data_IF_811737956618
#
_entry.id   IF_811737956618
#
_cell.length_a   1.000
_cell.length_b   1.000
_cell.length_c   1.000
_cell.angle_alpha   90.00
_cell.angle_beta   90.00
_cell.angle_gamma   90.00
#
_symmetry.space_group_name_H-M   'P 1'
#
loop_
_entity.id
_entity.type
_entity.pdbx_description
1 polymer ?
#
# COMPACT_ATOMS: atom_id res chain seq x y z
N UNK A 1 -23.53 6.23 -21.60
CA UNK A 1 -22.97 7.15 -20.80
C UNK A 1 -21.50 6.95 -21.15
N UNK A 2 -20.24 8.16 -20.78
CA UNK A 2 -18.95 7.89 -20.87
C UNK A 2 -18.52 7.15 -19.80
N UNK A 3 -19.03 8.18 -18.59
CA UNK A 3 -19.18 8.17 -17.51
C UNK A 3 -19.17 6.95 -16.78
N UNK A 4 -18.23 6.01 -16.15
CA UNK A 4 -18.41 4.63 -15.31
C UNK A 4 -17.93 4.73 -14.50
N UNK A 5 -18.53 4.88 -12.90
CA UNK A 5 -17.91 4.85 -11.68
C UNK A 5 -16.96 3.33 -11.80
N UNK A 6 -17.89 2.59 -12.33
CA UNK A 6 -17.54 0.75 -11.87
C UNK A 6 -16.24 0.65 -12.56
N UNK A 7 -15.90 1.51 -13.92
CA UNK A 7 -14.71 0.90 -14.41
C UNK A 7 -13.69 1.78 -14.07
N UNK A 8 -14.04 3.14 -13.61
CA UNK A 8 -13.17 3.48 -12.48
C UNK A 8 -11.85 3.11 -11.69
N UNK A 9 -13.24 2.28 -10.60
CA UNK A 9 -13.00 1.77 -9.52
C UNK A 9 -11.92 0.54 -9.44
N UNK A 10 -12.34 -0.25 -10.89
CA UNK A 10 -11.12 -1.18 -11.73
C UNK A 10 -9.95 -0.52 -12.02
N UNK A 11 -10.06 0.12 -12.48
CA UNK A 11 -8.52 0.76 -12.73
C UNK A 11 -7.86 1.40 -11.62
N UNK A 12 -8.29 1.99 -10.76
CA UNK A 12 -7.57 2.63 -9.56
C UNK A 12 -7.26 1.14 -8.77
N UNK A 13 -7.96 -0.15 -8.85
CA UNK A 13 -8.08 -1.13 -8.13
C UNK A 13 -6.44 -1.23 -8.29
N UNK A 14 -6.94 -1.75 -9.81
CA UNK A 14 -5.73 -2.95 -10.42
C UNK A 14 -4.65 -1.79 -10.52
N UNK A 15 -4.60 -0.51 -10.95
CA UNK A 15 -2.77 0.69 -10.57
C UNK A 15 -2.54 0.06 -9.22
N UNK A 16 -3.69 0.36 -8.41
CA UNK A 16 -2.67 0.33 -7.03
C UNK A 16 -2.34 -0.94 -6.51
N UNK A 17 -3.41 -1.98 -6.39
CA UNK A 17 -2.21 -3.87 -6.25
C UNK A 17 -1.40 -4.34 -7.46
N UNK A 18 -1.15 -3.74 -8.46
CA UNK A 18 -0.11 -3.96 -9.42
C UNK A 18 1.18 -3.24 -8.65
N UNK A 19 1.08 -1.99 -8.58
CA UNK A 19 2.16 -1.32 -8.21
C UNK A 19 3.07 -1.76 -7.17
N UNK A 20 1.51 -2.03 -5.88
CA UNK A 20 2.30 -2.29 -4.71
C UNK A 20 3.08 -4.06 -4.64
N UNK A 21 1.95 -4.76 -5.62
CA UNK A 21 2.91 -6.14 -5.58
C UNK A 21 4.03 -5.61 -6.11
N UNK A 22 4.52 -4.76 -7.31
CA UNK A 22 6.23 -5.05 -7.50
C UNK A 22 6.75 -4.86 -6.22
N UNK A 23 6.44 -3.74 -5.20
CA UNK A 23 7.47 -3.62 -4.29
C UNK A 23 7.39 -5.05 -3.25
N UNK A 24 6.02 -5.76 -2.87
CA UNK A 24 6.35 -6.53 -2.20
C UNK A 24 7.02 -7.93 -2.69
N UNK A 25 6.76 -8.15 -4.49
CA UNK A 25 7.30 -8.73 -4.86
C UNK A 25 9.45 -9.13 -4.64
N UNK A 26 9.46 -7.35 -4.81
CA UNK A 26 11.02 -7.01 -5.28
C UNK A 26 11.54 -7.56 -3.37
N UNK A 27 10.92 -7.79 -2.52
CA UNK A 27 11.19 -8.17 -0.98
C UNK A 27 11.06 -9.17 -0.46
N UNK A 28 10.35 -9.90 -1.50
CA UNK A 28 10.64 -11.62 -1.36
C UNK A 28 11.44 -12.09 -1.76
N UNK A 29 12.14 -11.79 -3.14
CA UNK A 29 13.41 -12.02 -3.69
C UNK A 29 14.62 -11.77 -2.99
N UNK A 30 14.59 -10.15 -2.34
CA UNK A 30 15.55 -9.49 -1.90
C UNK A 30 15.65 -9.90 0.03
N UNK A 31 14.75 -10.25 0.07
CA UNK A 31 14.58 -9.96 1.86
C UNK A 31 14.49 -8.74 2.04
N UNK A 32 14.34 -8.38 3.73
CA UNK A 32 14.20 -7.54 4.22
C UNK A 32 14.47 -7.24 5.54
N UNK A 33 16.03 -7.46 4.94
CA UNK A 33 17.35 -7.27 6.65
C UNK A 33 17.26 -5.91 6.86
N UNK A 34 16.92 -4.78 6.01
CA UNK A 34 16.87 -3.40 6.27
C UNK A 34 15.85 -3.19 6.75
N UNK A 35 14.59 -3.50 6.82
CA UNK A 35 13.20 -3.61 7.57
C UNK A 35 13.34 -3.83 8.91
N UNK A 36 13.86 -5.12 9.40
CA UNK A 36 14.37 -5.66 10.49
C UNK A 36 14.91 -5.21 11.16
N UNK A 37 16.02 -4.46 11.11
CA UNK A 37 16.35 -3.51 11.56
C UNK A 37 16.22 -2.48 11.86
N UNK A 38 14.91 -1.71 11.07
CA UNK A 38 14.74 -0.48 11.29
C UNK A 38 13.31 -0.88 12.22
N UNK A 39 12.81 -1.46 12.31
CA UNK A 39 11.89 -2.51 13.23
C UNK A 39 12.59 -2.59 15.05
N UNK A 40 14.04 -3.21 14.77
CA UNK A 40 14.57 -3.37 15.98
C UNK A 40 14.84 -2.21 16.53
N UNK A 41 15.49 -1.29 15.92
CA UNK A 41 15.52 -0.03 15.91
C UNK A 41 14.73 0.56 16.55
N UNK A 42 13.64 0.57 16.42
CA UNK A 42 12.18 1.26 17.03
C UNK A 42 12.02 0.42 17.84
N UNK A 43 12.35 -0.21 18.82
CA UNK A 43 12.13 -0.76 20.09
C UNK A 43 11.09 -2.10 19.95
N UNK A 44 10.77 -2.29 18.51
CA UNK A 44 9.27 -3.45 18.70
C UNK A 44 10.40 -4.89 18.05
N UNK A 45 9.59 -6.06 18.46
CA UNK A 45 10.48 -7.21 18.05
C UNK A 45 10.58 -7.61 16.70
N UNK A 46 11.55 -8.19 16.31
CA UNK A 46 11.69 -8.58 14.96
C UNK A 46 10.60 -8.97 13.80
N UNK A 47 10.02 -9.73 14.32
CA UNK A 47 8.91 -10.50 13.61
C UNK A 47 8.25 -9.61 13.01
N UNK A 48 7.85 -8.66 13.51
CA UNK A 48 7.50 -7.55 13.54
C UNK A 48 7.09 -6.85 11.98
N UNK A 49 8.42 -7.09 11.18
CA UNK A 49 9.01 -6.93 10.32
C UNK A 49 8.36 -7.39 8.95
N UNK A 50 8.23 -8.82 9.46
CA UNK A 50 7.35 -9.51 8.47
C UNK A 50 6.07 -9.19 7.95
N UNK A 51 5.36 -7.94 8.66
CA UNK A 51 4.00 -7.17 8.14
C UNK A 51 3.98 -6.72 7.45
N UNK A 52 5.64 -6.39 6.67
CA UNK A 52 5.44 -5.91 5.40
C UNK A 52 5.32 -6.55 4.28
N UNK A 53 4.67 -8.12 4.65
CA UNK A 53 4.88 -9.09 3.49
C UNK A 53 3.04 -8.87 3.36
N UNK A 54 2.06 -8.83 4.66
CA UNK A 54 0.58 -8.66 4.69
C UNK A 54 0.25 -7.28 3.73
N UNK A 55 1.49 -6.29 3.80
CA UNK A 55 0.33 -4.88 3.25
C UNK A 55 1.12 -4.92 1.72
N UNK A 56 2.50 -5.78 1.48
CA UNK A 56 2.69 -5.12 0.00
C UNK A 56 2.48 -6.94 -0.58
N UNK A 57 1.72 -7.59 -0.15
CA UNK A 57 1.99 -9.19 -1.08
C UNK A 57 0.31 -9.58 -0.69
N UNK A 58 -0.09 -9.66 0.16
CA UNK A 58 -1.29 -10.45 0.79
C UNK A 58 -2.51 -9.33 0.04
N UNK A 59 -2.44 -7.90 0.49
CA UNK A 59 -3.36 -6.85 0.78
C UNK A 59 -3.38 -6.53 -0.89
N UNK A 60 -2.48 -6.27 -1.75
CA UNK A 60 -1.80 -5.81 -3.06
C UNK A 60 -2.84 -7.19 -4.27
N UNK A 61 -2.96 -7.91 -3.31
CA UNK A 61 -3.73 -9.46 -4.40
C UNK A 61 -5.09 -9.73 -3.81
N UNK A 62 -5.31 -8.58 -2.63
CA UNK A 62 -6.82 -9.01 -2.62
C UNK A 62 -7.42 -7.81 -3.46
N UNK A 63 -6.66 -6.67 -3.61
CA UNK A 63 -7.23 -5.87 -4.49
C UNK A 63 -7.35 -5.68 -5.71
N UNK A 64 -6.13 -6.75 -6.72
CA UNK A 64 -6.48 -6.83 -7.53
C UNK A 64 -7.89 -7.95 -7.68
N UNK A 65 -7.95 -8.67 -7.19
CA UNK A 65 -8.97 -9.83 -7.36
C UNK A 65 -10.42 -9.06 -6.93
N UNK A 66 -10.48 -7.75 -6.07
CA UNK A 66 -11.67 -7.19 -5.42
C UNK A 66 -12.14 -8.08 -4.92
N UNK A 67 -11.54 -9.21 -3.64
CA UNK A 67 -11.80 -10.25 -2.78
C UNK A 67 -11.65 -9.72 -1.56
N UNK A 68 -12.99 -9.05 -0.73
CA UNK A 68 -12.49 -8.73 0.28
C UNK A 68 -11.28 -7.39 0.41
N UNK A 69 -11.60 -6.38 -0.55
CA UNK A 69 -10.88 -5.32 -1.23
C UNK A 69 -10.63 -4.09 -0.02
N UNK A 70 -11.53 -3.77 0.98
CA UNK A 70 -11.49 -2.67 1.89
C UNK A 70 -10.61 -3.04 2.74
N UNK A 71 -10.80 -4.81 3.48
CA UNK A 71 -9.43 -5.11 3.81
C UNK A 71 -8.06 -4.70 3.75
N UNK A 72 -7.97 -5.24 2.29
CA UNK A 72 -7.26 -5.48 1.09
C UNK A 72 -6.13 -4.12 1.65
N UNK A 73 -7.41 -3.12 1.53
CA UNK A 73 -6.87 -1.31 1.57
C UNK A 73 -6.49 -0.93 2.77
N UNK A 74 -7.23 -1.25 4.10
CA UNK A 74 -6.98 -1.14 5.15
C UNK A 74 -5.58 -1.26 5.96
N UNK A 75 -5.13 -2.42 5.46
CA UNK A 75 -3.48 -3.39 5.27
C UNK A 75 -3.00 -2.41 4.59
N UNK A 76 -3.27 -1.96 3.19
CA UNK A 76 -1.97 -0.95 2.73
C UNK A 76 -1.89 0.47 3.65
N UNK A 77 -3.01 1.03 4.29
CA UNK A 77 -3.04 2.53 4.91
C UNK A 77 -1.95 2.20 6.06
N UNK A 78 -2.07 0.74 6.83
CA UNK A 78 -1.53 0.69 8.02
C UNK A 78 -0.16 0.56 7.37
N UNK A 79 0.13 -0.28 6.71
CA UNK A 79 1.40 -0.59 5.63
C UNK A 79 2.25 0.95 5.62
N UNK A 80 1.54 1.76 4.94
CA UNK A 80 2.01 2.88 4.28
C UNK A 80 2.37 4.07 5.89
N UNK A 81 1.63 3.89 6.83
CA UNK A 81 1.93 4.65 7.83
C UNK A 81 3.00 4.51 8.84
N UNK A 82 2.83 2.48 8.77
CA UNK A 82 4.51 2.15 9.30
C UNK A 82 5.83 2.72 8.86
N UNK A 83 5.63 2.20 7.51
CA UNK A 83 6.80 2.68 6.68
C UNK A 83 7.11 4.39 6.73
N UNK A 84 6.34 5.27 6.53
CA UNK A 84 6.60 6.81 6.63
C UNK A 84 7.14 6.46 8.25
N UNK A 85 6.56 6.25 9.62
CA UNK A 85 6.64 6.19 10.50
C UNK A 85 8.84 5.66 11.25
N UNK A 86 8.53 4.40 9.93
CA UNK A 86 10.03 4.10 10.29
C UNK A 86 10.89 4.03 9.55
N UNK A 87 10.95 4.31 7.89
CA UNK A 87 11.70 4.77 7.11
C UNK A 87 11.92 6.10 6.96
N UNK A 88 11.35 6.99 7.21
CA UNK A 88 11.03 8.46 6.64
C UNK A 88 9.86 9.56 7.47
N UNK A 89 10.68 9.23 8.68
CA UNK A 89 10.05 10.18 9.84
C UNK A 89 10.39 11.68 9.79
N UNK A 90 11.51 11.94 9.26
CA UNK A 90 11.99 13.34 9.32
C UNK A 90 11.46 13.86 7.59
N UNK A 91 11.23 13.27 6.97
CA UNK A 91 10.49 13.58 5.28
C UNK A 91 9.31 14.10 5.03
N UNK A 92 8.46 14.15 6.44
CA UNK A 92 6.94 14.51 6.21
C UNK A 92 6.67 16.02 5.42
N UNK A 93 7.71 17.08 6.05
CA UNK A 93 7.66 18.56 4.98
C UNK A 93 8.69 18.78 4.38
N UNK A 94 9.51 17.54 3.73
CA UNK A 94 10.36 17.86 2.71
C UNK A 94 10.38 17.76 1.37
N UNK A 95 10.59 18.35 0.56
CA UNK A 95 10.45 18.20 -0.83
C UNK A 95 11.69 17.55 -1.51
N UNK A 96 11.73 16.50 -2.72
CA UNK A 96 12.51 16.70 -3.60
C UNK A 96 13.38 17.73 -4.64
N UNK A 97 14.44 17.88 -4.85
CA UNK A 97 15.08 18.27 -5.89
C UNK A 97 14.24 18.84 -6.73
N UNK A 98 13.10 18.11 -7.26
CA UNK A 98 12.68 18.14 -8.59
C UNK A 98 11.51 18.96 -8.11
N UNK A 99 11.29 19.56 -6.93
CA UNK A 99 10.00 19.89 -6.64
C UNK A 99 9.02 19.16 -5.96
N UNK A 100 8.85 17.99 -6.21
CA UNK A 100 8.23 17.08 -5.46
C UNK A 100 8.11 16.77 -4.25
N UNK A 101 6.77 16.46 -3.40
CA UNK A 101 6.88 16.00 -1.86
C UNK A 101 7.89 14.41 -1.87
N UNK A 102 8.32 14.48 -0.72
CA UNK A 102 9.76 13.71 -0.47
C UNK A 102 9.08 12.05 -0.30
N UNK A 103 7.34 12.50 0.08
CA UNK A 103 7.13 11.21 0.02
C UNK A 103 5.50 10.91 -0.49
N UNK A 104 5.74 11.13 -1.90
CA UNK A 104 4.67 11.50 -2.74
C UNK A 104 4.59 10.31 -2.79
N UNK A 105 5.05 8.83 -3.63
CA UNK A 105 4.85 7.22 -3.43
C UNK A 105 3.93 6.99 -2.40
N UNK A 106 4.28 6.76 -1.31
CA UNK A 106 3.95 6.57 -0.34
C UNK A 106 2.80 7.22 0.14
N UNK A 107 2.41 8.53 0.04
CA UNK A 107 1.27 9.32 0.36
C UNK A 107 0.07 9.25 -1.07
N UNK A 108 0.60 8.43 -1.95
CA UNK A 108 -0.13 8.50 -3.04
C UNK A 108 -0.69 6.89 -2.51
N UNK A 109 0.23 5.94 -2.46
CA UNK A 109 -0.74 4.64 -2.20
C UNK A 109 -1.70 4.66 -0.86
N UNK A 110 -1.02 5.18 0.04
CA UNK A 110 -1.72 5.62 1.57
C UNK A 110 -3.07 6.28 0.91
N UNK A 111 -3.39 7.64 0.35
CA UNK A 111 -4.84 8.04 -0.10
C UNK A 111 -5.40 7.40 -1.36
N UNK A 112 -4.99 6.89 -1.92
CA UNK A 112 -5.48 5.61 -3.12
C UNK A 112 -6.15 4.28 -2.29
N UNK A 113 -5.13 3.90 -1.40
CA UNK A 113 -5.59 2.70 -0.54
C UNK A 113 -7.13 3.24 0.38
N UNK A 114 -6.78 4.57 1.00
CA UNK A 114 -7.85 5.40 1.64
C UNK A 114 -9.24 5.09 0.80
N UNK A 115 -8.96 5.88 -0.23
CA UNK A 115 -10.13 5.90 -0.82
C UNK A 115 -11.00 4.60 -1.66
N UNK A 116 -10.20 3.82 -1.53
CA UNK A 116 -10.60 2.58 -1.94
C UNK A 116 -11.51 1.98 -0.60
N UNK A 117 -11.14 2.27 0.60
CA UNK A 117 -11.48 1.77 1.60
C UNK A 117 -13.22 2.15 1.82
N UNK A 118 -13.01 3.38 1.50
CA UNK A 118 -14.36 3.74 1.34
C UNK A 118 -15.57 4.03 0.02
N UNK A 119 -14.65 3.55 -1.01
CA UNK A 119 -15.66 3.43 -2.46
C UNK A 119 -16.11 2.01 -2.79
N UNK A 120 -15.07 1.46 -1.72
CA UNK A 120 -15.07 -0.34 -2.11
C UNK A 120 -14.59 -1.07 -3.69
N UNK A 121 -14.77 -2.04 -4.07
CA UNK A 121 -14.39 -2.52 -5.10
C UNK A 121 -14.92 -2.36 -6.25
N UNK A 122 -15.88 -2.05 -6.27
CA UNK A 122 -16.89 -1.45 -7.43
C UNK A 122 -17.20 -3.13 -8.01
N UNK A 123 -18.20 -2.93 -9.38
CA UNK A 123 -18.94 -4.54 -9.86
C UNK A 123 -18.02 -5.46 -9.94
N UNK A 124 -16.41 -4.89 -10.56
CA UNK A 124 -16.04 -6.11 -11.85
C UNK A 124 -14.82 -6.85 -10.14
N UNK A 125 -15.60 -7.32 -9.53
CA UNK A 125 -14.74 -7.70 -8.17
C UNK A 125 -15.05 -9.63 -7.83
N UNK A 126 -14.91 -10.08 -7.50
CA UNK A 126 -14.73 -11.30 -7.04
C UNK A 126 -15.90 -11.06 -5.90
N UNK A 127 -16.07 -10.40 -4.81
CA UNK A 127 -16.91 -10.02 -4.08
C UNK A 127 -16.62 -8.69 -3.62
N UNK A 128 -18.24 -7.44 -3.01
CA UNK A 128 -18.09 -6.61 -3.04
C UNK A 128 -17.29 -5.79 -1.42
N UNK A 129 -16.75 -6.63 -1.24
CA UNK A 129 -16.36 -6.47 0.41
C UNK A 129 -15.13 -5.71 0.31
#
# INVERSE_FOLDING_TARGET
>A
MLINDEFGKLILRQTLGILMLFHGVHKLIHGIDGIKGMVVNAGLPEIFAYGVYIGEVIAPILIILGFYSRIGALLIVINMLVAIWLAHPNELFMLTQHGGWALELQGFFLLTAAALFFTGPGAFSVNRR
#
